data_IF_466926356179
#
_entry.id   IF_466926356179
#
_cell.length_a   1.000
_cell.length_b   1.000
_cell.length_c   1.000
_cell.angle_alpha   90.00
_cell.angle_beta   90.00
_cell.angle_gamma   90.00
#
_symmetry.space_group_name_H-M   'P 1'
#
loop_
_entity.id
_entity.type
_entity.pdbx_description
1 polymer ?
#
# COMPACT_ATOMS: atom_id res chain seq x y z
N UNK A 1 -14.94 13.45 -0.54
CA UNK A 1 -15.11 11.74 -0.60
C UNK A 1 -14.31 11.23 0.35
N UNK A 2 -14.55 9.59 0.86
CA UNK A 2 -13.64 9.12 1.54
C UNK A 2 -14.07 7.74 0.49
N UNK A 3 -12.73 6.76 1.16
CA UNK A 3 -12.40 5.55 1.02
C UNK A 3 -13.01 4.69 1.74
N UNK A 4 -13.18 3.10 1.64
CA UNK A 4 -13.28 1.72 1.86
C UNK A 4 -11.48 1.40 2.28
N UNK A 5 -10.62 1.12 3.63
CA UNK A 5 -9.44 0.57 3.09
C UNK A 5 -9.64 -0.81 3.73
N UNK A 6 -9.21 -1.72 2.92
CA UNK A 6 -9.22 -3.37 2.96
C UNK A 6 -8.28 -3.98 3.14
N UNK A 7 -7.23 -4.56 4.25
CA UNK A 7 -6.05 -4.70 4.03
C UNK A 7 -6.09 -6.09 3.92
N UNK A 8 -5.44 -6.52 3.13
CA UNK A 8 -4.91 -8.13 2.72
C UNK A 8 -4.29 -8.68 3.74
N UNK A 9 -4.40 -10.24 4.22
CA UNK A 9 -3.56 -10.60 5.00
C UNK A 9 -2.04 -10.87 4.97
N UNK A 10 -1.46 -10.65 3.74
CA UNK A 10 0.10 -10.01 3.59
C UNK A 10 0.81 -8.83 3.56
N UNK A 11 -0.42 -7.94 3.50
CA UNK A 11 -0.05 -6.30 4.00
C UNK A 11 -0.32 -6.48 5.03
N UNK A 12 -1.47 -6.94 6.22
CA UNK A 12 -1.09 -6.81 7.54
C UNK A 12 0.10 -7.19 8.25
N UNK A 13 0.52 -8.91 8.01
CA UNK A 13 1.63 -8.88 8.50
C UNK A 13 3.00 -8.34 7.30
N UNK A 14 3.21 -7.85 6.66
CA UNK A 14 4.13 -6.73 6.51
C UNK A 14 4.29 -5.91 7.68
N UNK A 15 2.94 -5.05 7.82
CA UNK A 15 2.69 -3.92 8.65
C UNK A 15 3.74 -4.65 9.83
N UNK A 16 2.85 -5.31 10.37
CA UNK A 16 2.97 -5.84 11.43
C UNK A 16 4.75 -6.25 11.66
N UNK A 17 5.64 -6.52 10.60
CA UNK A 17 6.65 -7.11 10.93
C UNK A 17 7.69 -5.88 11.22
N UNK A 18 7.59 -4.70 10.95
CA UNK A 18 7.98 -3.41 10.72
C UNK A 18 8.27 -2.90 12.30
N UNK A 19 9.90 -3.44 12.75
CA UNK A 19 10.83 -3.36 14.20
C UNK A 19 10.82 -1.95 14.19
N UNK A 20 10.60 -0.59 13.62
CA UNK A 20 10.36 0.54 14.47
C UNK A 20 9.17 1.06 14.27
N UNK A 21 8.63 1.27 15.77
CA UNK A 21 7.34 1.30 15.83
C UNK A 21 6.96 3.08 15.37
N UNK A 22 7.80 3.62 15.15
CA UNK A 22 7.49 4.96 14.68
C UNK A 22 7.00 5.25 13.13
N UNK A 23 7.97 4.10 12.33
CA UNK A 23 7.76 3.48 11.09
C UNK A 23 6.30 2.97 10.98
N UNK A 24 6.04 2.45 11.05
CA UNK A 24 4.65 1.54 11.96
C UNK A 24 3.61 2.60 11.81
N UNK A 25 4.05 3.49 12.80
CA UNK A 25 2.23 4.71 13.08
C UNK A 25 2.78 5.54 12.02
N UNK A 26 3.77 6.02 11.11
CA UNK A 26 3.71 6.83 10.81
C UNK A 26 2.81 6.34 9.06
N UNK A 27 3.17 5.31 8.87
CA UNK A 27 2.19 4.47 7.41
C UNK A 27 0.85 4.12 7.61
N UNK A 28 0.45 3.83 9.29
CA UNK A 28 -0.81 3.93 9.56
C UNK A 28 -1.18 5.28 9.50
N UNK A 29 -0.84 5.99 10.37
CA UNK A 29 -1.51 7.50 9.76
C UNK A 29 -1.62 7.79 8.36
N UNK A 30 -0.69 7.04 7.60
CA UNK A 30 -1.09 7.54 6.24
C UNK A 30 -2.51 6.44 5.75
N UNK A 31 -2.58 5.79 5.98
CA UNK A 31 -3.50 4.70 5.45
C UNK A 31 -4.82 5.38 6.33
N UNK A 32 -4.95 6.17 7.21
CA UNK A 32 -6.02 6.85 8.30
C UNK A 32 -6.08 7.91 6.70
N UNK A 33 -5.11 8.95 6.54
CA UNK A 33 -5.52 9.89 5.62
C UNK A 33 -5.86 9.46 4.28
N UNK A 34 -5.96 8.71 3.95
CA UNK A 34 -6.37 7.69 2.52
C UNK A 34 -7.75 7.76 2.83
N UNK A 35 -8.40 6.92 3.52
CA UNK A 35 -9.71 6.58 3.98
C UNK A 35 -10.21 8.14 4.12
N UNK A 36 -9.69 8.99 4.53
CA UNK A 36 -10.66 10.02 4.40
C UNK A 36 -10.81 11.15 3.13
N UNK A 37 -10.22 10.26 2.05
CA UNK A 37 -9.93 10.71 1.05
C UNK A 37 -8.52 11.37 0.32
N UNK A 38 -7.88 11.44 1.17
CA UNK A 38 -6.57 11.84 1.04
C UNK A 38 -5.67 11.05 0.94
N UNK A 39 -5.33 10.37 -0.90
CA UNK A 39 -4.46 9.18 -0.90
C UNK A 39 -3.17 9.74 -0.52
N UNK A 40 -2.43 10.96 -1.33
CA UNK A 40 -1.19 11.16 -0.83
C UNK A 40 -0.57 11.63 -2.09
N UNK A 41 1.09 10.97 -2.13
CA UNK A 41 1.55 11.01 -3.25
C UNK A 41 1.53 9.75 -3.23
N UNK A 42 1.32 9.47 -4.82
CA UNK A 42 0.99 8.13 -5.33
C UNK A 42 1.79 7.99 -6.70
N UNK A 43 1.59 6.48 -6.92
CA UNK A 43 2.17 6.43 -8.53
C UNK A 43 2.01 5.22 -9.37
N UNK A 44 0.93 5.02 -10.32
CA UNK A 44 1.02 4.04 -11.10
C UNK A 44 2.30 2.93 -11.56
N UNK A 45 2.28 1.63 -11.15
CA UNK A 45 3.02 0.59 -10.85
C UNK A 45 2.76 -0.36 -12.13
N UNK A 46 1.59 -0.19 -12.72
CA UNK A 46 1.23 -1.71 -13.61
C UNK A 46 0.22 -2.31 -13.17
N UNK A 47 -0.77 -2.50 -13.92
CA UNK A 47 -1.54 -3.73 -14.54
C UNK A 47 -2.83 -3.07 -12.97
N UNK A 48 -3.04 -1.90 -13.25
CA UNK A 48 -4.07 -1.11 -12.18
C UNK A 48 -2.82 -1.16 -10.85
N UNK A 49 -2.27 -1.28 -10.31
CA UNK A 49 -1.43 -1.22 -9.12
C UNK A 49 -0.31 0.22 -9.28
N UNK A 50 -1.15 0.77 -7.88
CA UNK A 50 -0.70 1.86 -7.45
C UNK A 50 0.14 1.64 -6.20
N UNK A 51 1.31 2.59 -5.74
CA UNK A 51 2.14 2.97 -5.10
C UNK A 51 1.85 4.11 -4.58
N UNK A 52 1.58 3.80 -3.09
CA UNK A 52 1.53 5.21 -2.29
C UNK A 52 3.49 5.20 -1.62
N UNK A 53 3.87 6.22 -1.56
CA UNK A 53 5.29 6.82 -1.51
C UNK A 53 5.32 7.69 -0.13
N UNK A 54 6.51 7.12 0.76
CA UNK A 54 6.90 7.73 1.75
C UNK A 54 8.38 7.84 1.48
N UNK A 55 8.34 8.85 1.66
CA UNK A 55 10.08 9.83 1.76
C UNK A 55 11.05 9.58 2.96
N UNK A 56 10.41 9.37 3.77
CA UNK A 56 11.36 8.97 5.46
C UNK A 56 12.09 8.00 5.37
N UNK A 57 13.43 7.87 5.87
CA UNK A 57 13.80 6.44 6.31
C UNK A 57 14.59 5.81 4.89
N UNK A 58 14.37 4.24 5.00
CA UNK A 58 14.92 3.62 3.77
C UNK A 58 13.62 4.24 2.23
N UNK A 59 13.05 5.00 2.30
CA UNK A 59 11.96 5.13 1.33
C UNK A 59 10.91 3.99 1.37
N UNK A 60 9.74 4.44 1.87
CA UNK A 60 8.76 3.14 2.41
C UNK A 60 7.36 2.82 1.37
N UNK A 61 7.46 2.11 0.98
CA UNK A 61 6.10 2.22 -0.11
C UNK A 61 5.13 1.42 0.25
N UNK A 62 3.87 1.63 -0.22
CA UNK A 62 2.64 0.39 0.13
C UNK A 62 1.68 0.39 -1.23
N UNK A 63 1.96 -0.62 -1.58
CA UNK A 63 1.09 -0.88 -2.78
C UNK A 63 -0.40 -1.41 -2.61
N UNK A 64 -1.41 -0.95 -3.62
CA UNK A 64 -2.60 -1.11 -3.89
C UNK A 64 -3.49 -0.74 -5.17
N UNK A 65 -4.41 -1.69 -5.10
CA UNK A 65 -5.31 -1.27 -6.33
C UNK A 65 -7.12 -0.68 -5.72
N UNK A 66 -7.61 -0.02 -6.22
CA UNK A 66 -8.71 0.50 -6.34
C UNK A 66 -10.23 -0.27 -7.22
N UNK A 67 -10.82 -0.65 -6.22
CA UNK A 67 -11.96 -1.10 -6.41
C UNK A 67 -13.43 -0.49 -6.46
N UNK A 68 -13.48 -0.51 -7.90
CA UNK A 68 -15.07 0.46 -8.04
C UNK A 68 -14.37 2.12 -7.97
N UNK A 69 -14.95 2.60 -7.16
CA UNK A 69 -14.62 3.82 -6.66
C UNK A 69 -14.06 4.53 -5.42
N UNK A 70 -14.65 3.55 -4.61
CA UNK A 70 -14.33 4.10 -2.71
C UNK A 70 -13.29 2.99 -2.57
N UNK A 71 -13.31 1.23 -3.17
CA UNK A 71 -12.48 0.63 -1.88
C UNK A 71 -11.30 0.44 -2.76
N UNK A 72 -10.43 0.87 -1.66
CA UNK A 72 -8.88 0.88 -1.77
C UNK A 72 -8.71 -0.61 -1.39
N UNK A 73 -7.45 -1.56 -1.74
CA UNK A 73 -7.24 -2.72 -1.60
C UNK A 73 -5.76 -2.68 -1.39
N UNK A 74 -5.36 -2.73 0.33
CA UNK A 74 -3.76 -2.75 0.28
C UNK A 74 -3.30 -4.14 -0.11
N UNK A 75 -2.30 -4.13 -1.26
CA UNK A 75 -1.56 -5.45 -1.35
C UNK A 75 -0.22 -6.28 -0.63
N UNK A 76 0.55 -4.99 -0.34
CA UNK A 76 1.66 -5.40 0.41
C UNK A 76 2.69 -4.12 0.46
N UNK A 77 3.95 -3.95 0.57
CA UNK A 77 4.81 -2.86 1.02
C UNK A 77 6.45 -3.57 1.25
N UNK A 78 7.19 -2.44 1.47
CA UNK A 78 8.48 -2.71 1.48
C UNK A 78 9.00 -0.68 1.57
N UNK A 79 10.61 -1.32 1.36
CA UNK A 79 11.20 0.08 0.89
C UNK A 79 11.82 0.04 -0.20
N UNK A 80 12.60 1.15 -0.96
CA UNK A 80 13.60 0.92 -1.92
C UNK A 80 14.27 -0.23 -2.49
N UNK A 81 14.80 -0.59 -1.54
CA UNK A 81 15.62 -1.66 -1.20
C UNK A 81 15.45 -2.99 -2.12
N UNK A 82 13.97 -2.85 -1.84
CA UNK A 82 13.19 -4.25 -2.07
C UNK A 82 12.43 -4.08 -3.33
N UNK A 83 11.77 -2.79 -4.06
CA UNK A 83 10.78 -2.16 -4.70
C UNK A 83 10.40 -2.76 -5.77
N UNK A 84 11.73 -3.01 -6.47
CA UNK A 84 10.96 -3.77 -8.07
C UNK A 84 10.45 -4.99 -7.80
N UNK A 85 10.90 -6.34 -6.95
CA UNK A 85 10.72 -7.25 -6.50
C UNK A 85 8.64 -7.33 -5.72
N UNK A 86 8.62 -6.30 -4.92
CA UNK A 86 7.61 -5.83 -4.17
C UNK A 86 6.70 -5.80 -4.84
N UNK A 87 6.93 -4.84 -5.87
CA UNK A 87 5.64 -4.38 -7.31
C UNK A 87 5.01 -5.43 -8.20
N UNK A 88 6.05 -6.34 -8.69
CA UNK A 88 5.91 -7.66 -8.78
C UNK A 88 5.03 -8.67 -8.12
N UNK A 89 5.43 -8.70 -7.16
CA UNK A 89 4.49 -9.51 -5.58
C UNK A 89 3.30 -8.85 -5.66
N UNK A 90 3.10 -7.40 -5.75
CA UNK A 90 1.73 -6.46 -5.78
C UNK A 90 0.93 -6.72 -7.11
N UNK A 91 1.30 -6.81 -8.11
CA UNK A 91 0.83 -7.74 -9.86
C UNK A 91 0.25 -8.67 -9.82
N UNK A 92 1.47 -9.73 -8.72
CA UNK A 92 0.92 -11.43 -9.16
C UNK A 92 -0.61 -11.47 -8.01
N UNK A 93 -0.54 -10.16 -6.58
CA UNK A 93 -1.34 -10.38 -6.07
C UNK A 93 -3.01 -9.87 -6.24
N UNK A 94 -2.90 -8.87 -7.55
CA UNK A 94 -4.58 -8.71 -8.09
C UNK A 94 -4.22 -9.63 -8.91
N UNK A 95 -4.16 -10.43 -9.70
CA UNK A 95 -4.41 -11.78 -10.10
C UNK A 95 -5.31 -12.63 -9.20
N UNK A 96 -5.03 -12.77 -7.77
CA UNK A 96 -6.18 -13.59 -7.40
C UNK A 96 -7.24 -13.07 -6.74
N UNK A 97 -7.14 -11.99 -6.65
CA UNK A 97 -8.52 -10.77 -6.34
C UNK A 97 -9.15 -11.42 -7.12
N UNK A 98 -10.85 -11.98 -6.60
CA UNK A 98 -11.70 -12.21 -7.28
C UNK A 98 -12.99 -11.17 -7.90
N UNK A 99 -13.48 -10.83 -8.81
CA UNK A 99 -13.84 -9.48 -9.45
C UNK A 99 -15.22 -9.77 -8.91
#
# INVERSE_FOLDING_TARGET
>A
MSYTIKLLPQFSDWLKSLKDGTTRQRLIKRLRKASLGNLGDVEPVGDGVFEMREHFGSGWRMYFVVRGQTLVIMLGGGDKSTQQSDILKAIAQTKLLED
#
